data_IF_155178821930
#
_entry.id   IF_155178821930
#
_cell.length_a   1.000
_cell.length_b   1.000
_cell.length_c   1.000
_cell.angle_alpha   90.00
_cell.angle_beta   90.00
_cell.angle_gamma   90.00
#
_symmetry.space_group_name_H-M   'P 1'
#
loop_
_entity.id
_entity.type
_entity.pdbx_description
1 polymer ?
#
# COMPACT_ATOMS: atom_id res chain seq x y z
N UNK A 1 -16.67 13.95 15.59
CA UNK A 1 -16.05 14.35 16.16
C UNK A 1 -14.30 15.42 16.34
N UNK A 2 -13.64 14.96 15.66
CA UNK A 2 -12.38 15.69 15.21
C UNK A 2 -12.66 16.86 13.98
N UNK A 3 -13.22 17.08 13.06
CA UNK A 3 -13.94 17.76 12.29
C UNK A 3 -14.38 18.94 13.21
N UNK A 4 -15.97 18.45 14.09
CA UNK A 4 -16.60 19.42 14.54
C UNK A 4 -15.71 20.26 16.20
N UNK A 5 -14.61 19.76 16.52
CA UNK A 5 -13.89 20.19 17.57
C UNK A 5 -12.77 20.98 16.72
N UNK A 6 -13.10 21.05 15.65
CA UNK A 6 -12.00 22.12 14.60
C UNK A 6 -10.75 22.16 14.72
N UNK A 7 -10.30 20.51 14.99
CA UNK A 7 -8.67 19.96 15.02
C UNK A 7 -8.10 19.96 13.99
N UNK A 8 -8.81 20.13 12.71
CA UNK A 8 -8.07 20.26 11.18
C UNK A 8 -7.48 21.02 10.95
N UNK A 9 -8.18 22.24 11.39
CA UNK A 9 -7.69 23.28 11.03
C UNK A 9 -6.37 24.23 10.93
N UNK A 10 -5.92 25.59 10.21
CA UNK A 10 -4.80 25.88 10.16
C UNK A 10 -4.98 26.00 11.41
N UNK A 11 -3.29 26.30 12.03
CA UNK A 11 -2.62 26.63 13.59
C UNK A 11 -1.52 27.87 13.25
N UNK A 12 -1.89 28.63 14.26
CA UNK A 12 -1.03 29.57 14.11
C UNK A 12 0.51 29.03 14.67
N UNK A 13 1.77 29.91 14.52
CA UNK A 13 2.87 29.20 14.40
C UNK A 13 3.64 29.22 16.13
N UNK A 14 4.12 28.25 16.50
CA UNK A 14 4.19 28.19 18.05
C UNK A 14 5.64 28.24 18.73
N UNK A 15 6.33 28.95 17.51
CA UNK A 15 8.39 29.13 18.10
C UNK A 15 8.24 30.25 18.34
N UNK A 16 8.60 30.33 20.10
CA UNK A 16 8.85 31.14 20.88
C UNK A 16 9.25 32.55 20.26
N UNK A 17 8.72 33.57 20.24
CA UNK A 17 9.91 35.06 20.21
C UNK A 17 10.85 34.99 21.53
N UNK A 18 11.55 35.62 21.09
CA UNK A 18 12.81 35.97 21.56
C UNK A 18 12.25 36.99 22.79
N UNK A 19 11.74 37.93 22.35
CA UNK A 19 11.31 38.92 23.01
C UNK A 19 9.96 39.20 23.68
N UNK A 20 9.44 38.27 23.78
CA UNK A 20 7.82 37.84 24.72
C UNK A 20 8.52 37.56 25.93
N UNK A 21 7.63 38.34 27.36
CA UNK A 21 7.77 38.44 28.38
C UNK A 21 7.03 36.97 29.23
N UNK A 22 6.65 36.30 28.33
CA UNK A 22 5.55 34.75 28.81
C UNK A 22 6.85 34.31 29.40
N UNK A 23 6.22 33.15 30.31
CA UNK A 23 6.73 32.44 31.09
C UNK A 23 7.04 31.02 29.76
N UNK A 24 8.49 30.71 29.99
CA UNK A 24 8.85 29.29 29.19
C UNK A 24 7.96 28.24 29.19
N UNK A 25 7.39 28.05 30.59
CA UNK A 25 6.49 26.74 31.66
C UNK A 25 5.37 27.18 30.72
N UNK A 26 4.70 28.31 30.35
CA UNK A 26 3.42 28.37 30.22
C UNK A 26 3.62 28.10 28.11
N UNK A 27 4.37 28.77 27.59
CA UNK A 27 4.30 28.20 26.43
C UNK A 27 4.62 27.34 26.45
N UNK A 28 5.51 26.37 26.78
CA UNK A 28 5.85 24.97 26.99
C UNK A 28 4.00 24.06 27.07
N UNK A 29 3.70 24.35 27.54
CA UNK A 29 2.12 23.83 28.44
C UNK A 29 1.45 23.86 26.97
N UNK A 30 1.20 24.83 26.64
CA UNK A 30 0.25 25.22 25.83
C UNK A 30 0.95 24.87 24.37
N UNK A 31 1.90 24.78 23.40
CA UNK A 31 2.30 23.81 23.03
C UNK A 31 2.28 22.36 22.72
N UNK A 32 2.50 21.62 24.48
CA UNK A 32 2.53 20.45 24.36
C UNK A 32 0.69 19.94 24.21
N UNK A 33 -0.30 21.12 24.42
CA UNK A 33 -2.01 20.44 23.93
C UNK A 33 -1.57 20.43 22.71
N UNK A 34 -1.39 21.55 21.85
CA UNK A 34 -1.28 21.73 20.46
C UNK A 34 -1.09 20.44 19.84
N UNK A 35 0.28 20.04 20.14
CA UNK A 35 1.17 19.14 19.89
C UNK A 35 0.66 17.38 19.89
N UNK A 36 -0.24 17.74 21.18
CA UNK A 36 -1.45 16.39 21.04
C UNK A 36 -2.73 16.26 20.42
N UNK A 37 -3.09 17.36 19.94
CA UNK A 37 -4.26 17.40 18.93
C UNK A 37 -3.63 17.18 17.88
N UNK A 38 -2.31 17.67 17.36
CA UNK A 38 -2.13 17.51 16.17
C UNK A 38 -1.40 16.32 15.62
N UNK A 39 -0.91 15.31 16.67
CA UNK A 39 -0.56 13.52 16.89
C UNK A 39 -1.80 12.96 16.67
N UNK A 40 -2.86 13.23 17.36
CA UNK A 40 -3.96 12.81 17.45
C UNK A 40 -4.79 12.73 16.55
N UNK A 41 -4.80 13.96 15.42
CA UNK A 41 -5.84 14.20 14.29
C UNK A 41 -4.24 13.30 13.30
N UNK A 42 -3.67 13.42 13.24
CA UNK A 42 -2.83 12.28 12.37
C UNK A 42 -3.08 10.71 12.66
N UNK A 43 -2.77 10.56 14.16
CA UNK A 43 -3.22 8.99 14.10
C UNK A 43 -3.94 8.84 13.59
N UNK A 44 -5.12 9.16 13.40
CA UNK A 44 -6.94 8.99 13.36
C UNK A 44 -6.28 8.74 11.58
N UNK A 45 -5.74 10.19 10.85
CA UNK A 45 -5.70 9.91 9.22
C UNK A 45 -4.72 8.89 8.99
N UNK A 46 -4.01 8.26 9.67
CA UNK A 46 -3.47 6.62 9.15
C UNK A 46 -4.61 5.47 9.42
N UNK A 47 -5.09 5.67 10.52
CA UNK A 47 -6.13 4.77 10.87
C UNK A 47 -6.87 4.89 10.03
N UNK A 48 -7.66 5.80 8.77
CA UNK A 48 -8.69 6.01 8.37
C UNK A 48 -8.13 5.45 6.69
N UNK A 49 -6.66 5.45 6.60
CA UNK A 49 -6.45 5.05 5.29
C UNK A 49 -6.08 3.33 5.84
N UNK A 50 -5.58 2.67 6.66
CA UNK A 50 -5.66 1.49 7.09
C UNK A 50 -7.15 1.04 6.70
N UNK A 51 -8.10 1.55 7.35
CA UNK A 51 -9.45 1.07 7.63
C UNK A 51 -9.87 0.91 5.87
N UNK A 52 -9.73 1.77 5.43
CA UNK A 52 -10.30 2.21 3.97
C UNK A 52 -9.17 1.06 3.17
N UNK A 53 -8.22 1.25 3.15
CA UNK A 53 -7.64 0.00 2.46
C UNK A 53 -7.71 -1.76 2.36
N UNK A 54 -8.17 -2.02 3.62
CA UNK A 54 -8.57 -3.49 3.90
C UNK A 54 -10.08 -3.59 3.46
N UNK A 55 -11.02 -2.75 3.90
CA UNK A 55 -12.43 -2.48 3.78
C UNK A 55 -12.83 -2.36 1.74
N UNK A 56 -11.63 -1.88 1.33
CA UNK A 56 -12.34 -1.44 0.03
C UNK A 56 -13.17 -0.12 0.39
N UNK A 57 -12.57 1.07 1.12
CA UNK A 57 -13.97 1.95 0.84
C UNK A 57 -13.06 2.91 0.91
N UNK A 58 -13.71 4.53 0.54
CA UNK A 58 -13.63 5.38 0.24
C UNK A 58 -12.69 6.32 1.95
N UNK A 59 -10.86 6.59 1.90
CA UNK A 59 -10.96 7.61 2.81
C UNK A 59 -11.90 8.63 3.15
N UNK A 60 -12.33 8.60 4.41
CA UNK A 60 -13.04 9.81 5.41
C UNK A 60 -12.75 11.15 5.35
N UNK A 61 -11.45 11.45 5.55
CA UNK A 61 -10.87 12.78 5.82
C UNK A 61 -10.62 12.88 4.01
N UNK A 62 -10.54 14.43 3.58
CA UNK A 62 -10.24 14.64 2.19
C UNK A 62 -8.97 15.63 3.15
N UNK A 63 -8.02 15.43 1.59
CA UNK A 63 -6.95 16.52 1.84
C UNK A 63 -7.02 17.70 1.71
N UNK A 64 -8.02 18.76 1.65
CA UNK A 64 -8.26 19.75 1.38
C UNK A 64 -8.92 20.31 2.96
N UNK A 65 -9.26 19.56 3.48
CA UNK A 65 -9.41 19.66 5.46
C UNK A 65 -8.05 19.65 6.26
N UNK A 66 -7.15 18.84 5.71
CA UNK A 66 -6.08 17.65 6.76
C UNK A 66 -5.05 19.55 6.83
N UNK A 67 -5.76 20.05 7.18
CA UNK A 67 -4.82 21.58 7.39
C UNK A 67 -4.30 21.96 8.75
N UNK A 68 -4.31 21.21 9.48
CA UNK A 68 -3.58 21.26 10.86
C UNK A 68 -1.94 21.23 10.53
N UNK A 69 -1.16 21.80 11.16
CA UNK A 69 0.37 21.37 11.51
C UNK A 69 0.40 19.99 11.59
N UNK A 70 1.33 18.94 10.66
CA UNK A 70 1.99 17.59 10.70
C UNK A 70 2.74 17.92 12.26
N UNK A 71 3.12 16.61 13.12
CA UNK A 71 3.49 16.50 14.37
C UNK A 71 4.90 17.21 13.88
N UNK A 72 5.20 17.90 15.41
CA UNK A 72 6.30 18.02 15.45
C UNK A 72 7.54 17.00 15.84
N UNK A 73 8.93 17.36 15.11
CA UNK A 73 10.03 16.61 16.17
C UNK A 73 10.40 15.97 17.53
N UNK A 74 10.46 14.62 17.03
CA UNK A 74 10.24 13.87 18.56
C UNK A 74 11.16 14.37 19.53
N UNK A 75 12.07 14.74 19.40
CA UNK A 75 13.02 16.11 20.46
C UNK A 75 12.28 16.58 21.14
N UNK A 76 11.24 17.48 20.47
CA UNK A 76 10.54 18.70 21.11
C UNK A 76 9.54 17.43 22.13
N UNK A 77 9.06 16.70 21.61
CA UNK A 77 7.36 16.40 22.52
C UNK A 77 8.34 15.06 23.41
N UNK A 78 9.49 14.92 23.56
CA UNK A 78 9.98 13.97 24.83
C UNK A 78 10.92 14.85 25.78
N UNK A 79 10.62 16.34 25.22
CA UNK A 79 11.61 17.47 26.47
C UNK A 79 10.49 16.89 27.64
N UNK A 80 10.95 17.00 28.99
CA UNK A 80 10.57 16.77 30.26
C UNK A 80 10.55 17.81 31.11
N UNK A 81 11.17 18.78 30.33
CA UNK A 81 11.30 20.40 30.99
C UNK A 81 10.83 21.49 29.72
N UNK A 82 10.43 23.16 30.40
CA UNK A 82 10.43 24.03 29.37
C UNK A 82 11.53 24.48 29.08
N UNK A 83 12.46 24.25 29.46
CA UNK A 83 14.19 24.29 29.67
C UNK A 83 14.70 23.51 28.40
N UNK A 84 14.31 22.40 28.63
CA UNK A 84 15.10 21.55 27.44
C UNK A 84 14.06 21.81 25.99
N UNK A 85 12.98 21.36 26.43
CA UNK A 85 12.06 21.76 25.01
C UNK A 85 12.52 23.39 24.03
N UNK A 86 12.38 24.53 25.25
CA UNK A 86 13.03 25.35 24.24
C UNK A 86 14.76 25.70 23.72
N UNK A 87 15.41 24.87 24.95
CA UNK A 87 17.07 24.33 24.14
C UNK A 87 17.26 23.43 23.02
N UNK A 88 15.81 22.64 22.84
CA UNK A 88 15.68 21.68 21.59
C UNK A 88 14.78 22.67 20.45
N UNK A 89 14.03 23.20 20.95
CA UNK A 89 13.19 24.22 19.52
C UNK A 89 14.46 25.28 19.10
N UNK A 90 15.35 26.34 19.86
CA UNK A 90 16.50 26.82 19.15
C UNK A 90 17.33 25.72 18.58
N UNK A 91 17.87 24.83 18.65
CA UNK A 91 18.74 23.99 17.99
C UNK A 91 17.89 22.91 16.27
N UNK A 92 16.92 23.08 16.86
CA UNK A 92 15.66 22.57 15.65
C UNK A 92 15.38 23.74 14.14
N UNK A 93 15.06 24.72 14.47
CA UNK A 93 14.84 25.65 14.12
C UNK A 93 15.42 27.01 13.85
N UNK A 94 16.98 26.94 14.32
CA UNK A 94 17.95 28.13 14.53
C UNK A 94 17.56 29.29 14.67
N UNK A 95 16.27 29.26 16.12
CA UNK A 95 16.52 30.50 16.49
C UNK A 95 17.72 30.90 17.29
N UNK A 96 18.44 31.50 16.97
CA UNK A 96 19.30 31.88 17.50
C UNK A 96 19.28 34.10 17.31
N UNK A 97 20.17 34.00 18.37
CA UNK A 97 19.69 36.00 18.88
C UNK A 97 20.05 37.24 18.10
N UNK A 98 20.53 36.40 17.32
CA UNK A 98 21.45 37.67 15.82
C UNK A 98 20.74 37.35 14.68
N UNK A 99 19.48 36.63 14.22
CA UNK A 99 18.58 36.76 12.86
C UNK A 99 17.88 37.97 12.62
N UNK A 100 17.37 38.56 11.69
CA UNK A 100 16.68 39.21 11.47
C UNK A 100 15.35 39.00 11.53
N UNK A 101 14.92 39.98 12.06
CA UNK A 101 13.15 39.14 12.84
C UNK A 101 12.69 39.19 11.40
N UNK A 102 12.71 39.36 10.38
CA UNK A 102 11.95 39.52 8.83
C UNK A 102 12.22 38.08 8.43
N UNK A 103 13.23 37.40 8.67
CA UNK A 103 13.93 35.80 8.54
C UNK A 103 13.12 34.56 9.27
N UNK A 104 12.80 35.78 10.73
CA UNK A 104 12.45 34.37 11.33
C UNK A 104 10.68 34.75 11.46
N UNK A 105 10.10 35.79 10.44
CA UNK A 105 9.06 35.60 10.33
C UNK A 105 8.50 33.79 9.14
N UNK A 106 9.78 33.68 8.79
CA UNK A 106 9.93 32.33 7.75
C UNK A 106 10.34 31.15 8.95
N UNK A 107 10.40 31.41 10.16
CA UNK A 107 10.44 29.93 10.67
C UNK A 107 9.64 29.37 10.64
N UNK A 108 9.56 28.35 9.78
CA UNK A 108 8.85 27.73 8.60
C UNK A 108 7.98 26.76 10.31
N UNK A 109 6.45 27.22 10.55
CA UNK A 109 5.72 25.99 10.74
C UNK A 109 5.63 25.06 10.39
N UNK A 110 5.35 23.82 11.16
CA UNK A 110 5.56 22.34 10.66
C UNK A 110 4.29 22.49 9.76
N UNK A 111 4.80 22.17 8.12
CA UNK A 111 3.37 22.45 6.92
C UNK A 111 2.75 21.33 7.61
N UNK A 112 1.07 21.43 7.10
CA UNK A 112 -0.09 20.53 7.24
C UNK A 112 0.37 19.65 6.35
N UNK A 113 -0.62 18.40 5.89
CA UNK A 113 -0.49 17.44 5.04
C UNK A 113 -1.39 18.23 4.00
N UNK A 114 -2.22 18.53 3.51
CA UNK A 114 -2.37 19.77 2.87
C UNK A 114 -1.07 20.26 1.79
N UNK A 115 -0.64 21.06 2.65
CA UNK A 115 0.63 21.58 2.46
C UNK A 115 1.56 20.49 1.71
N UNK A 116 1.90 19.56 2.26
CA UNK A 116 3.07 18.46 2.42
C UNK A 116 2.14 17.86 0.53
N UNK A 117 0.92 17.67 0.67
CA UNK A 117 0.59 17.50 -0.62
C UNK A 117 1.04 17.89 -1.77
N UNK A 118 0.48 19.40 -1.86
CA UNK A 118 0.69 19.96 -2.66
C UNK A 118 1.79 20.23 -3.12
N UNK A 119 3.32 20.50 -2.20
CA UNK A 119 4.65 20.27 -2.63
C UNK A 119 4.95 19.11 -3.37
N UNK A 120 4.42 17.69 -3.03
CA UNK A 120 4.59 16.69 -3.73
C UNK A 120 4.05 16.33 -4.72
N UNK A 121 2.58 17.38 -5.18
CA UNK A 121 2.21 17.38 -6.82
C UNK A 121 3.19 17.91 -7.80
N UNK A 122 3.75 19.41 -7.01
CA UNK A 122 4.60 19.93 -7.90
C UNK A 122 5.95 19.66 -7.81
N UNK A 123 6.58 18.46 -7.35
CA UNK A 123 7.88 17.85 -7.69
C UNK A 123 8.92 18.45 -6.31
N UNK A 124 8.64 19.48 -5.72
CA UNK A 124 9.08 20.28 -5.26
C UNK A 124 9.90 20.01 -4.09
N UNK A 125 9.56 18.21 -3.20
CA UNK A 125 10.44 17.91 -2.78
C UNK A 125 11.55 16.72 -3.04
N UNK A 126 11.53 16.56 -4.31
CA UNK A 126 12.93 15.75 -4.93
C UNK A 126 13.63 16.88 -5.08
N UNK A 127 13.69 18.58 -5.42
CA UNK A 127 14.19 19.30 -6.30
C UNK A 127 14.86 20.19 -4.73
N UNK A 128 14.55 20.00 -3.74
CA UNK A 128 14.82 20.60 -2.83
C UNK A 128 15.54 19.86 -1.69
N UNK A 129 16.05 18.94 -1.89
CA UNK A 129 16.61 18.06 -1.18
C UNK A 129 16.33 18.18 0.45
N UNK A 130 14.99 18.03 0.79
CA UNK A 130 14.44 17.80 2.06
C UNK A 130 14.51 16.30 2.56
N UNK A 131 15.33 15.87 3.40
CA UNK A 131 15.44 14.73 3.96
C UNK A 131 13.60 14.78 4.20
N UNK A 132 12.57 13.60 3.88
CA UNK A 132 11.70 13.97 4.92
C UNK A 132 11.56 12.02 5.88
N UNK A 133 11.21 13.01 7.04
CA UNK A 133 10.98 11.55 8.12
C UNK A 133 9.77 10.51 7.34
N UNK A 134 10.06 9.63 8.15
CA UNK A 134 9.41 8.06 7.33
C UNK A 134 7.74 8.51 7.75
N UNK A 135 7.46 9.17 8.85
CA UNK A 135 5.92 9.48 9.27
C UNK A 135 5.45 10.19 8.18
N UNK A 136 6.20 11.07 7.75
CA UNK A 136 5.68 12.33 7.00
C UNK A 136 5.38 11.47 5.70
N UNK A 137 6.22 10.43 4.63
CA UNK A 137 5.94 9.84 3.53
C UNK A 137 4.61 8.97 4.27
N UNK A 138 4.82 8.47 5.38
CA UNK A 138 3.30 7.22 6.16
C UNK A 138 2.13 7.95 5.29
N UNK A 139 2.01 9.82 5.61
CA UNK A 139 0.85 10.28 5.83
C UNK A 139 0.52 10.41 4.37
N UNK A 140 1.64 11.10 3.54
CA UNK A 140 1.46 10.81 2.12
C UNK A 140 0.61 9.90 1.31
N UNK A 141 0.47 8.59 1.53
CA UNK A 141 0.00 7.52 0.74
C UNK A 141 -1.36 8.07 1.39
N UNK A 142 -1.86 8.40 1.92
CA UNK A 142 -3.96 8.93 2.47
C UNK A 142 -3.92 9.47 1.36
N UNK A 143 -3.48 10.58 0.82
CA UNK A 143 -3.95 11.25 -0.57
C UNK A 143 -3.98 10.78 -2.02
N UNK A 144 -2.74 9.54 -1.70
CA UNK A 144 -2.51 8.49 -3.09
C UNK A 144 -3.56 7.98 -3.12
N UNK A 145 -3.69 7.10 -1.90
CA UNK A 145 -5.11 5.95 -1.99
C UNK A 145 -6.25 6.56 -2.57
N UNK A 146 -6.20 7.98 -1.91
CA UNK A 146 -7.54 8.54 -2.00
C UNK A 146 -8.42 8.82 -3.55
N UNK A 147 -7.34 9.16 -4.29
CA UNK A 147 -7.22 9.20 -5.61
C UNK A 147 -7.29 8.52 -5.94
N UNK A 148 -6.42 7.20 -5.97
CA UNK A 148 -6.51 6.08 -6.78
C UNK A 148 -7.86 5.56 -6.75
N UNK A 149 -7.89 5.25 -5.24
CA UNK A 149 -10.12 4.21 -5.17
C UNK A 149 -10.90 5.75 -5.78
N UNK A 150 -10.82 6.88 -6.21
CA UNK A 150 -11.86 7.51 -6.64
C UNK A 150 -11.89 6.99 -8.36
N UNK A 151 -10.82 7.23 -8.97
CA UNK A 151 -10.47 6.61 -10.25
C UNK A 151 -11.36 5.22 -10.79
N UNK A 152 -10.93 4.12 -9.57
CA UNK A 152 -10.87 2.92 -9.96
C UNK A 152 -12.79 2.90 -9.67
N UNK A 153 -13.09 3.40 -8.72
CA UNK A 153 -14.70 3.53 -8.85
C UNK A 153 -15.24 4.21 -9.64
N UNK A 154 -15.08 5.43 -10.72
CA UNK A 154 -15.15 6.19 -11.73
C UNK A 154 -15.09 4.73 -12.54
N UNK A 155 -14.33 4.25 -12.52
CA UNK A 155 -13.98 3.50 -13.66
C UNK A 155 -14.96 1.72 -13.95
N UNK A 156 -15.13 1.29 -12.47
CA UNK A 156 -16.35 0.61 -12.42
C UNK A 156 -17.89 1.26 -12.77
N UNK A 157 -18.04 2.45 -13.44
CA UNK A 157 -19.29 2.72 -14.01
C UNK A 157 -19.22 2.56 -15.52
N UNK A 158 -18.05 2.53 -16.18
CA UNK A 158 -17.95 2.29 -17.52
C UNK A 158 -18.70 1.25 -17.80
N UNK A 159 -19.46 0.97 -19.04
CA UNK A 159 -20.11 -0.25 -19.61
C UNK A 159 -19.02 -0.97 -20.20
N UNK A 160 -18.70 -2.54 -20.57
CA UNK A 160 -17.69 -3.09 -21.17
C UNK A 160 -18.70 -3.44 -22.43
N UNK A 161 -20.16 -3.55 -22.66
CA UNK A 161 -20.19 -3.74 -23.71
C UNK A 161 -20.16 -2.45 -25.01
N UNK A 162 -19.58 -2.50 -26.09
CA UNK A 162 -19.32 -1.37 -27.36
C UNK A 162 -20.59 -0.90 -27.52
N UNK A 163 -20.74 0.26 -26.87
CA UNK A 163 -22.05 1.09 -27.25
C UNK A 163 -21.97 2.17 -28.40
N UNK A 164 -22.94 1.89 -29.14
CA UNK A 164 -23.46 2.51 -30.65
C UNK A 164 -23.72 3.61 -30.11
N UNK A 165 -23.71 4.76 -28.75
CA UNK A 165 -24.18 5.61 -28.65
C UNK A 165 -23.29 7.05 -29.21
N UNK A 166 -23.61 7.90 -29.43
CA UNK A 166 -23.01 9.27 -29.80
C UNK A 166 -22.41 9.42 -28.66
N UNK A 167 -21.25 9.71 -28.54
CA UNK A 167 -20.51 10.57 -27.31
C UNK A 167 -20.50 11.15 -27.67
N UNK A 168 -20.81 12.44 -26.74
CA UNK A 168 -21.09 13.85 -26.61
C UNK A 168 -18.93 14.30 -26.57
N UNK A 169 -18.60 15.61 -27.64
CA UNK A 169 -17.95 15.60 -27.34
C UNK A 169 -16.66 16.28 -25.91
N UNK A 170 -17.48 16.30 -24.84
CA UNK A 170 -17.62 16.30 -23.49
C UNK A 170 -17.88 15.20 -22.61
N UNK A 171 -17.94 14.01 -23.50
CA UNK A 171 -17.96 13.15 -22.59
C UNK A 171 -16.47 12.34 -21.44
N UNK A 172 -17.04 12.11 -20.36
CA UNK A 172 -16.18 11.71 -19.23
C UNK A 172 -15.59 10.45 -20.14
N UNK A 173 -14.41 9.67 -20.40
CA UNK A 173 -14.17 8.38 -20.94
C UNK A 173 -13.46 7.61 -20.31
N UNK A 174 -13.52 6.15 -20.55
CA UNK A 174 -12.70 5.36 -19.83
C UNK A 174 -11.71 5.56 -20.01
N UNK A 175 -11.01 5.99 -21.13
CA UNK A 175 -9.70 5.99 -21.71
C UNK A 175 -8.91 7.18 -21.00
N UNK A 176 -9.73 8.44 -20.93
CA UNK A 176 -8.81 9.63 -20.29
C UNK A 176 -9.16 9.44 -18.67
N UNK A 177 -10.08 8.60 -17.93
CA UNK A 177 -9.61 8.22 -16.67
C UNK A 177 -8.84 7.13 -16.50
N UNK A 178 -8.58 5.72 -16.89
CA UNK A 178 -6.90 5.47 -17.67
C UNK A 178 -5.71 6.24 -17.57
N UNK A 179 -5.78 6.89 -18.26
CA UNK A 179 -4.65 7.95 -18.13
C UNK A 179 -4.93 8.54 -16.78
N UNK A 180 -5.85 9.38 -16.37
CA UNK A 180 -5.54 9.75 -14.61
C UNK A 180 -4.87 8.60 -13.78
N UNK A 181 -5.28 7.48 -14.11
CA UNK A 181 -5.03 6.05 -13.11
C UNK A 181 -3.37 5.88 -13.52
N UNK A 182 -3.05 5.96 -14.12
CA UNK A 182 -1.44 6.07 -15.11
C UNK A 182 -0.58 7.45 -14.02
N UNK A 183 -0.99 8.24 -14.16
CA UNK A 183 -0.86 9.66 -13.17
C UNK A 183 -0.75 9.76 -11.53
N UNK A 184 -1.58 8.76 -11.43
CA UNK A 184 -1.70 8.06 -9.63
C UNK A 184 -0.68 6.71 -9.63
N UNK A 185 -0.70 6.15 -10.29
CA UNK A 185 0.68 5.16 -10.44
C UNK A 185 1.77 5.84 -10.78
N UNK A 186 2.02 7.01 -11.65
CA UNK A 186 3.24 7.82 -11.75
C UNK A 186 4.04 8.30 -10.26
N UNK A 187 2.69 8.88 -9.77
CA UNK A 187 2.40 9.91 -8.50
C UNK A 187 3.09 8.27 -7.13
N UNK A 188 2.94 7.82 -7.19
CA UNK A 188 2.98 6.33 -6.24
C UNK A 188 4.66 5.96 -6.15
N UNK A 189 4.67 5.87 -7.97
CA UNK A 189 6.07 5.88 -7.98
C UNK A 189 7.17 6.45 -7.64
N UNK A 190 7.14 7.83 -7.50
CA UNK A 190 8.10 9.28 -6.98
C UNK A 190 7.66 8.88 -5.50
N UNK A 191 6.75 8.35 -5.04
CA UNK A 191 6.66 8.54 -3.39
C UNK A 191 7.24 7.04 -2.83
N UNK A 192 7.66 5.78 -4.17
CA UNK A 192 8.62 4.55 -3.73
C UNK A 192 9.69 5.47 -3.68
N UNK A 193 10.52 6.23 -4.68
CA UNK A 193 12.05 6.57 -4.65
C UNK A 193 12.34 7.15 -3.54
N UNK A 194 11.16 8.62 -2.76
CA UNK A 194 11.35 9.36 -1.86
C UNK A 194 12.11 7.94 -0.62
N UNK A 195 10.66 6.90 -0.56
CA UNK A 195 11.31 6.36 0.81
C UNK A 195 11.91 5.24 0.44
N UNK A 196 12.81 4.56 -0.59
CA UNK A 196 13.36 3.86 -0.96
C UNK A 196 14.95 4.23 -0.46
N UNK A 197 15.14 5.70 -0.87
CA UNK A 197 16.57 6.86 -0.74
C UNK A 197 16.63 6.69 1.12
N UNK A 198 15.46 7.00 1.66
CA UNK A 198 15.09 7.10 3.04
C UNK A 198 15.55 5.45 3.70
N UNK A 199 15.05 4.59 2.90
CA UNK A 199 14.94 3.05 3.67
C UNK A 199 16.99 2.62 3.27
N UNK A 200 17.43 3.16 1.99
CA UNK A 200 19.18 2.97 2.17
C UNK A 200 19.58 3.30 3.46
N UNK A 201 19.60 4.67 3.65
CA UNK A 201 20.05 5.34 4.62
C UNK A 201 20.06 4.60 5.62
N UNK A 202 18.96 3.90 6.35
CA UNK A 202 18.27 3.31 7.25
C UNK A 202 17.57 2.39 7.14
N UNK A 203 18.31 1.12 6.80
CA UNK A 203 17.58 0.19 6.40
C UNK A 203 16.62 -0.69 7.49
N UNK A 204 17.02 -0.27 8.43
CA UNK A 204 16.02 -0.55 10.17
C UNK A 204 15.03 -0.11 10.50
N UNK A 205 14.85 0.93 9.54
CA UNK A 205 13.52 2.07 10.04
C UNK A 205 11.97 0.40 9.69
N UNK A 206 11.25 0.08 10.97
CA UNK A 206 10.07 -0.59 10.88
C UNK A 206 8.96 0.53 10.31
N UNK A 207 9.65 1.41 10.26
CA UNK A 207 8.25 2.99 9.68
C UNK A 207 8.43 2.55 8.62
N UNK A 208 9.43 2.48 7.81
CA UNK A 208 9.70 2.50 6.27
C UNK A 208 9.63 1.32 5.82
N UNK A 209 9.61 0.24 6.55
CA UNK A 209 8.88 -0.89 6.08
C UNK A 209 7.50 -1.16 5.53
N UNK A 210 7.21 -0.54 7.26
CA UNK A 210 5.55 -0.32 7.25
C UNK A 210 4.85 0.31 6.12
N UNK A 211 5.13 1.22 5.80
CA UNK A 211 5.18 2.50 4.27
C UNK A 211 5.14 1.63 3.30
N UNK A 212 6.11 0.87 2.66
CA UNK A 212 6.94 0.43 1.93
C UNK A 212 5.64 -0.97 1.46
N UNK A 213 5.21 -1.65 2.67
CA UNK A 213 3.95 -2.58 2.40
C UNK A 213 3.09 -2.13 2.41
N UNK A 214 2.53 -0.51 2.59
CA UNK A 214 1.02 -0.20 2.31
C UNK A 214 1.14 0.19 1.11
N UNK A 215 2.56 0.46 0.68
CA UNK A 215 2.38 1.19 -0.89
C UNK A 215 2.45 0.21 -1.82
N UNK A 216 2.77 -1.44 -1.50
CA UNK A 216 2.14 -1.74 -2.30
C UNK A 216 1.50 -2.90 -2.65
N UNK A 217 0.55 -2.57 -1.29
CA UNK A 217 -1.23 -2.84 -1.39
C UNK A 217 -1.70 -1.91 -1.85
N UNK A 218 -1.50 -0.69 -1.99
CA UNK A 218 -2.17 0.58 -2.66
C UNK A 218 -1.86 0.29 -3.99
N UNK A 219 -0.43 -0.12 -4.61
CA UNK A 219 -0.56 -0.68 -5.65
C UNK A 219 -1.08 -1.68 -6.00
N UNK A 220 -1.16 -2.52 -5.18
CA UNK A 220 -2.08 -3.69 -5.45
C UNK A 220 -3.56 -3.31 -6.46
N UNK A 221 -3.74 -2.05 -5.62
CA UNK A 221 -5.56 -2.22 -6.17
C UNK A 221 -5.34 -1.22 -7.64
N UNK A 222 -4.50 -0.93 -8.36
CA UNK A 222 -4.32 -0.31 -9.10
C UNK A 222 -4.33 -0.91 -10.48
N UNK A 223 -3.94 -2.52 -10.14
CA UNK A 223 -3.60 -3.92 -11.04
C UNK A 223 -4.68 -4.72 -10.87
N UNK A 224 -5.40 -4.47 -9.64
CA UNK A 224 -6.31 -6.26 -9.32
C UNK A 224 -7.63 -5.12 -8.62
N UNK A 225 -9.09 -6.34 -8.59
CA UNK A 225 -10.00 -6.06 -8.32
C UNK A 225 -10.42 -6.84 -7.02
N UNK A 226 -9.61 -6.66 -5.99
CA UNK A 226 -10.26 -7.22 -4.82
C UNK A 226 -11.56 -8.03 -4.34
N UNK A 227 -12.66 -7.45 -4.48
CA UNK A 227 -13.77 -7.23 -4.46
C UNK A 227 -14.23 -8.64 -5.36
N UNK A 228 -14.01 -8.36 -6.41
CA UNK A 228 -13.56 -9.80 -7.52
C UNK A 228 -13.11 -10.37 -6.97
N UNK A 229 -11.50 -10.77 -7.17
CA UNK A 229 -10.82 -11.93 -6.62
C UNK A 229 -11.66 -12.58 -5.37
N UNK A 230 -12.65 -11.81 -4.37
CA UNK A 230 -13.16 -12.43 -3.31
C UNK A 230 -14.25 -13.24 -3.81
N UNK A 231 -15.20 -12.45 -4.80
CA UNK A 231 -16.13 -13.13 -5.66
C UNK A 231 -15.70 -14.48 -6.11
N UNK A 232 -14.51 -14.51 -7.04
CA UNK A 232 -13.75 -15.86 -7.77
C UNK A 232 -13.84 -16.93 -6.44
N UNK A 233 -12.99 -16.13 -5.15
CA UNK A 233 -12.86 -17.60 -4.61
C UNK A 233 -14.31 -18.07 -3.40
N UNK A 234 -15.37 -17.21 -3.48
CA UNK A 234 -16.40 -17.94 -3.08
C UNK A 234 -17.20 -18.54 -4.15
N UNK A 235 -17.05 -18.63 -5.39
CA UNK A 235 -17.71 -18.83 -6.71
C UNK A 235 -19.16 -17.92 -6.66
N UNK A 236 -18.63 -16.80 -6.57
CA UNK A 236 -19.83 -15.78 -6.80
C UNK A 236 -19.96 -15.55 -8.20
N UNK A 237 -21.22 -15.90 -9.12
CA UNK A 237 -21.41 -15.69 -10.52
C UNK A 237 -20.71 -16.93 -11.38
N UNK A 238 -20.54 -18.58 -10.99
CA UNK A 238 -20.13 -19.10 -11.89
C UNK A 238 -21.52 -19.97 -12.22
N UNK A 239 -21.90 -19.34 -13.01
CA UNK A 239 -23.24 -19.49 -14.12
C UNK A 239 -23.17 -20.96 -14.49
N UNK A 240 -22.89 -21.69 -13.94
CA UNK A 240 -23.07 -23.44 -14.45
C UNK A 240 -21.88 -24.09 -15.00
N UNK A 241 -21.15 -23.02 -15.99
CA UNK A 241 -20.16 -23.55 -17.23
C UNK A 241 -18.66 -23.07 -16.75
N UNK A 242 -18.00 -23.94 -16.37
CA UNK A 242 -16.36 -23.84 -15.78
C UNK A 242 -15.91 -23.49 -16.90
N UNK A 243 -15.69 -22.66 -17.95
CA UNK A 243 -15.17 -22.50 -19.35
C UNK A 243 -14.90 -21.00 -19.47
N UNK A 244 -15.34 -20.36 -18.54
CA UNK A 244 -15.29 -18.71 -18.22
C UNK A 244 -13.83 -17.97 -17.36
N UNK A 245 -13.10 -19.54 -17.28
CA UNK A 245 -12.27 -18.92 -15.79
C UNK A 245 -11.56 -17.86 -16.20
N UNK A 246 -10.57 -17.67 -17.60
CA UNK A 246 -10.10 -16.87 -18.65
C UNK A 246 -10.83 -15.46 -17.93
N UNK A 247 -11.81 -15.62 -18.53
CA UNK A 247 -12.98 -13.88 -18.62
C UNK A 247 -12.75 -13.59 -16.95
N UNK A 248 -13.35 -14.66 -15.56
CA UNK A 248 -13.38 -14.64 -14.29
C UNK A 248 -11.92 -13.67 -13.63
N UNK A 249 -11.08 -14.40 -14.51
CA UNK A 249 -9.27 -13.82 -14.06
C UNK A 249 -9.25 -12.53 -14.36
N UNK A 250 -9.49 -12.06 -15.55
CA UNK A 250 -9.77 -10.43 -16.26
C UNK A 250 -10.09 -9.44 -15.32
N UNK A 251 -11.53 -9.78 -14.50
CA UNK A 251 -12.08 -9.36 -14.03
C UNK A 251 -11.35 -9.26 -12.58
N UNK A 252 -10.72 -9.82 -12.30
CA UNK A 252 -9.49 -10.16 -10.85
C UNK A 252 -8.15 -9.16 -11.16
N UNK A 253 -7.64 -9.13 -11.97
CA UNK A 253 -6.47 -9.12 -12.06
C UNK A 253 -6.04 -8.71 -13.81
N UNK A 254 -5.95 -7.30 -13.81
CA UNK A 254 -5.48 -6.69 -15.12
C UNK A 254 -4.10 -6.31 -15.48
N UNK A 255 -3.23 -6.66 -14.41
CA UNK A 255 -2.05 -7.08 -14.80
C UNK A 255 -1.16 -7.65 -14.01
N UNK A 256 -0.75 -8.97 -15.06
CA UNK A 256 -0.24 -9.98 -14.00
C UNK A 256 0.70 -9.97 -13.83
N UNK A 257 2.17 -9.12 -14.15
CA UNK A 257 3.10 -9.39 -14.00
C UNK A 257 3.28 -8.44 -13.00
N UNK A 258 3.07 -7.36 -12.50
CA UNK A 258 2.55 -6.35 -11.92
C UNK A 258 2.21 -6.62 -10.24
N UNK A 259 0.85 -7.65 -10.62
CA UNK A 259 0.12 -8.00 -9.12
C UNK A 259 1.44 -9.23 -8.33
N UNK A 260 1.89 -9.88 -9.10
CA UNK A 260 2.78 -10.78 -8.55
C UNK A 260 3.90 -10.14 -8.20
N UNK A 261 4.45 -9.42 -8.77
CA UNK A 261 5.13 -8.61 -8.48
C UNK A 261 5.18 -7.80 -6.70
N UNK A 262 4.08 -6.91 -6.99
CA UNK A 262 3.86 -6.66 -5.31
C UNK A 262 3.36 -7.61 -4.33
N UNK A 263 2.71 -8.83 -4.79
CA UNK A 263 2.41 -9.73 -3.91
C UNK A 263 3.52 -10.13 -3.40
N UNK A 264 4.90 -10.83 -3.90
CA UNK A 264 5.95 -10.73 -3.40
C UNK A 264 6.38 -9.96 -2.82
N UNK A 265 6.41 -8.44 -3.00
CA UNK A 265 7.36 -7.67 -2.00
C UNK A 265 6.72 -7.35 -1.22
N UNK A 266 4.76 -7.58 -0.65
CA UNK A 266 4.28 -7.75 0.51
C UNK A 266 4.85 -8.58 1.53
N UNK A 267 4.64 -9.73 1.18
CA UNK A 267 5.50 -10.96 1.40
C UNK A 267 7.15 -10.97 2.24
N UNK A 268 8.15 -10.38 1.24
CA UNK A 268 9.25 -10.09 1.63
C UNK A 268 9.67 -9.40 2.62
N UNK A 269 8.43 -8.16 2.54
CA UNK A 269 9.06 -7.07 3.60
C UNK A 269 8.29 -7.80 4.90
N UNK A 270 7.33 -8.16 5.21
CA UNK A 270 6.79 -9.01 6.24
C UNK A 270 7.59 -10.18 6.72
N UNK A 271 8.04 -10.52 6.07
CA UNK A 271 9.27 -11.66 6.68
C UNK A 271 10.50 -10.64 7.13
N UNK A 272 10.71 -9.85 6.38
CA UNK A 272 11.65 -8.86 7.10
C UNK A 272 11.28 -8.08 8.28
N UNK A 273 10.22 -7.99 8.60
CA UNK A 273 9.51 -7.69 9.92
C UNK A 273 9.82 -8.24 10.99
N UNK A 274 10.75 -8.39 12.58
CA UNK A 274 10.14 -8.56 13.37
C UNK A 274 9.08 -8.89 13.87
N UNK A 275 8.25 -10.14 14.47
CA UNK A 275 7.10 -10.32 14.49
C UNK A 275 6.65 -9.45 16.31
N UNK A 276 7.04 -9.02 16.74
CA UNK A 276 6.70 -7.95 17.89
C UNK A 276 6.71 -6.29 17.11
N UNK A 277 7.34 -6.40 16.17
CA UNK A 277 6.73 -4.73 14.99
C UNK A 277 6.24 -5.42 13.78
N UNK A 278 5.44 -5.84 13.74
CA UNK A 278 4.48 -6.25 12.28
C UNK A 278 3.28 -5.26 13.38
N UNK A 279 2.62 -4.78 12.05
CA UNK A 279 1.15 -4.17 11.88
C UNK A 279 0.06 -4.77 12.56
N UNK A 280 -0.93 -4.18 13.00
CA UNK A 280 -2.21 -5.28 13.50
C UNK A 280 -2.41 -6.24 12.72
N UNK A 281 -2.28 -4.92 10.99
CA UNK A 281 -3.05 -5.64 10.16
C UNK A 281 -2.16 -6.02 8.92
N UNK A 282 -1.41 -7.14 9.18
CA UNK A 282 -0.34 -7.96 8.54
C UNK A 282 -0.96 -9.09 7.93
N UNK A 283 -1.66 -9.79 8.94
CA UNK A 283 -2.48 -11.20 8.36
C UNK A 283 -3.70 -10.56 7.16
N UNK A 284 -4.40 -9.34 7.29
CA UNK A 284 -5.07 -8.83 6.35
C UNK A 284 -4.46 -8.63 4.55
N UNK A 285 -3.33 -8.07 5.33
CA UNK A 285 -1.88 -7.68 4.04
C UNK A 285 -1.43 -9.25 3.35
N UNK A 286 -1.11 -9.99 4.57
CA UNK A 286 -0.76 -11.62 3.87
C UNK A 286 -1.87 -12.19 3.15
N UNK A 287 -3.34 -12.04 3.39
CA UNK A 287 -4.54 -12.61 2.90
C UNK A 287 -4.66 -12.29 1.99
N UNK A 288 -4.87 -10.72 1.76
CA UNK A 288 -4.96 -10.04 -0.03
C UNK A 288 -4.33 -10.63 -0.89
N UNK A 289 -2.56 -10.59 -0.57
CA UNK A 289 -1.59 -11.22 -1.63
C UNK A 289 -1.55 -12.79 -2.04
N UNK A 290 -2.21 -13.37 -0.75
CA UNK A 290 -2.66 -14.53 -1.07
C UNK A 290 -3.55 -14.86 -1.97
N UNK A 291 -4.68 -14.09 -1.77
CA UNK A 291 -6.10 -14.46 -2.65
C UNK A 291 -5.33 -14.15 -3.96
N UNK A 292 -4.37 -12.99 -4.33
CA UNK A 292 -4.35 -12.66 -5.69
C UNK A 292 -3.30 -13.57 -6.28
N UNK A 293 -2.45 -13.96 -5.54
CA UNK A 293 -1.54 -15.59 -6.51
C UNK A 293 -2.23 -16.29 -6.32
N UNK A 294 -3.04 -16.91 -5.36
CA UNK A 294 -4.19 -18.01 -5.79
C UNK A 294 -4.97 -17.98 -6.54
N UNK A 295 -5.88 -16.71 -6.94
CA UNK A 295 -6.76 -16.33 -8.30
C UNK A 295 -6.09 -16.88 -9.61
N UNK A 296 -4.63 -16.42 -9.49
CA UNK A 296 -3.75 -16.21 -10.60
C UNK A 296 -3.23 -17.84 -10.89
N UNK A 297 -2.79 -18.43 -9.47
CA UNK A 297 -2.60 -19.97 -9.91
C UNK A 297 -3.42 -20.66 -10.72
N UNK A 298 -4.90 -20.42 -9.89
CA UNK A 298 -6.44 -21.28 -10.16
C UNK A 298 -6.05 -20.57 -11.99
N UNK A 299 -6.16 -19.68 -12.65
CA UNK A 299 -6.53 -19.23 -14.07
C UNK A 299 -5.22 -20.18 -14.67
N UNK A 300 -4.01 -20.35 -14.00
CA UNK A 300 -3.10 -20.71 -15.22
C UNK A 300 -3.03 -22.37 -15.15
N UNK A 301 -4.14 -22.93 -14.17
CA UNK A 301 -4.08 -24.43 -14.81
C UNK A 301 -5.17 -24.81 -15.19
N UNK A 302 -6.07 -23.60 -15.24
CA UNK A 302 -7.59 -24.02 -16.50
C UNK A 302 -6.66 -23.54 -17.88
N UNK A 303 -6.01 -22.52 -17.86
CA UNK A 303 -5.34 -22.14 -19.29
C UNK A 303 -4.35 -23.20 -19.53
N UNK A 304 -3.58 -23.40 -18.99
CA UNK A 304 -2.27 -24.91 -19.27
C UNK A 304 -3.16 -26.22 -19.30
N UNK A 305 -4.28 -26.24 -19.16
CA UNK A 305 -5.04 -27.57 -19.54
C UNK A 305 -5.48 -27.47 -20.64
N UNK A 306 -5.41 -25.93 -21.51
CA UNK A 306 -5.93 -26.02 -22.75
C UNK A 306 -5.03 -25.81 -23.63
N UNK A 307 -3.81 -25.52 -23.31
CA UNK A 307 -2.58 -25.63 -24.17
C UNK A 307 -1.88 -26.46 -24.16
N UNK A 308 -1.75 -27.80 -23.55
CA UNK A 308 -1.51 -29.23 -23.76
C UNK A 308 -2.11 -29.65 -24.64
N UNK A 309 -3.06 -29.29 -25.18
CA UNK A 309 -3.73 -29.93 -26.69
C UNK A 309 -2.84 -29.12 -28.11
N UNK A 310 -2.14 -28.24 -27.93
CA UNK A 310 -1.59 -27.89 -29.27
C UNK A 310 0.01 -27.83 -28.67
N UNK A 311 1.10 -28.44 -29.22
CA UNK A 311 2.76 -27.89 -29.09
C UNK A 311 3.74 -28.39 -28.06
N UNK A 312 3.96 -29.57 -28.33
CA UNK A 312 5.06 -29.97 -27.50
C UNK A 312 6.67 -29.67 -28.40
N UNK A 313 6.91 -28.54 -27.92
CA UNK A 313 8.10 -27.72 -28.59
C UNK A 313 8.52 -27.12 -27.81
N UNK A 314 9.96 -27.40 -27.28
CA UNK A 314 11.05 -26.80 -26.50
C UNK A 314 10.68 -25.50 -25.14
N UNK A 315 10.64 -26.27 -24.22
CA UNK A 315 10.93 -25.59 -22.81
C UNK A 315 12.27 -24.57 -23.27
N UNK A 316 12.42 -23.16 -22.92
CA UNK A 316 13.47 -22.48 -23.08
C UNK A 316 13.97 -22.52 -21.52
N UNK A 317 15.01 -22.58 -20.83
CA UNK A 317 15.17 -22.29 -20.02
C UNK A 317 15.12 -21.16 -18.68
N UNK A 318 13.92 -21.04 -18.43
CA UNK A 318 13.59 -19.40 -17.94
C UNK A 318 14.13 -19.61 -16.49
N UNK A 319 15.03 -18.57 -15.96
CA UNK A 319 15.24 -18.73 -14.79
C UNK A 319 14.40 -18.35 -14.28
N UNK A 320 14.66 -18.83 -12.60
CA UNK A 320 13.71 -19.06 -11.60
C UNK A 320 13.99 -17.54 -10.67
N UNK A 321 12.59 -16.62 -10.09
CA UNK A 321 12.36 -15.59 -9.58
C UNK A 321 11.89 -16.05 -8.53
N UNK A 322 13.04 -15.32 -7.44
CA UNK A 322 12.30 -15.60 -6.05
C UNK A 322 11.69 -14.38 -5.49
N UNK A 323 10.14 -14.31 -5.86
CA UNK A 323 9.47 -13.04 -5.68
C UNK A 323 9.30 -12.33 -4.48
N UNK A 324 9.61 -13.60 -3.20
CA UNK A 324 9.32 -13.26 -1.62
C UNK A 324 10.92 -13.07 -1.09
N UNK A 325 11.75 -13.00 -2.33
CA UNK A 325 13.04 -12.63 -1.63
C UNK A 325 14.36 -11.25 -2.51
N UNK A 326 13.54 -11.50 -3.35
CA UNK A 326 14.07 -10.52 -4.50
C UNK A 326 13.71 -9.18 -4.26
N UNK A 327 14.65 -7.83 -4.21
CA UNK A 327 14.75 -6.78 -4.09
C UNK A 327 13.88 -6.07 -5.70
N UNK A 328 12.72 -5.15 -5.63
CA UNK A 328 12.89 -4.37 -6.76
C UNK A 328 13.69 -3.89 -7.95
N UNK A 329 15.20 -3.55 -7.53
CA UNK A 329 15.82 -3.56 -8.38
C UNK A 329 16.80 -4.74 -9.06
N UNK A 330 16.26 -6.38 -8.18
CA UNK A 330 16.64 -7.43 -9.18
C UNK A 330 16.05 -7.42 -10.45
N UNK A 331 17.63 -7.81 -11.21
CA UNK A 331 17.05 -7.88 -12.38
C UNK A 331 16.36 -9.11 -13.43
N UNK A 332 16.02 -9.75 -12.61
CA UNK A 332 15.33 -11.51 -12.20
C UNK A 332 13.62 -10.81 -12.33
N UNK A 333 13.51 -10.04 -11.29
CA UNK A 333 12.18 -9.76 -11.48
C UNK A 333 11.82 -8.93 -11.93
N UNK A 334 12.79 -7.89 -12.63
CA UNK A 334 12.18 -6.87 -13.42
C UNK A 334 12.23 -7.49 -15.35
N UNK A 335 12.87 -8.28 -15.27
CA UNK A 335 12.83 -9.74 -16.90
C UNK A 335 11.56 -10.27 -16.50
N UNK A 336 10.64 -10.56 -15.33
CA UNK A 336 9.61 -11.01 -14.84
C UNK A 336 8.73 -9.83 -15.62
N UNK A 337 8.39 -9.19 -14.87
CA UNK A 337 7.23 -7.85 -14.70
C UNK A 337 7.20 -7.69 -16.14
N UNK A 338 8.65 -7.30 -16.78
CA UNK A 338 8.36 -6.08 -18.30
C UNK A 338 8.07 -7.75 -19.45
N UNK A 339 9.28 -8.13 -19.52
CA UNK A 339 9.58 -9.33 -20.65
C UNK A 339 8.83 -10.19 -20.71
N UNK A 340 7.93 -10.73 -19.41
CA UNK A 340 7.11 -11.84 -19.26
C UNK A 340 8.39 -13.27 -18.93
N UNK A 341 9.83 -12.84 -18.97
CA UNK A 341 10.35 -13.94 -18.69
C UNK A 341 10.86 -14.43 -17.03
N UNK A 342 11.17 -16.04 -17.30
CA UNK A 342 11.31 -16.77 -15.88
C UNK A 342 9.88 -16.94 -15.30
N UNK A 343 10.00 -17.96 -14.56
CA UNK A 343 8.86 -18.32 -13.10
C UNK A 343 9.07 -18.21 -11.97
N UNK A 344 8.19 -17.15 -11.61
CA UNK A 344 7.76 -16.81 -10.78
C UNK A 344 7.91 -18.19 -9.84
N UNK A 345 8.42 -18.01 -7.79
CA UNK A 345 8.30 -19.10 -7.17
C UNK A 345 8.38 -18.13 -5.30
N UNK A 346 7.86 -18.71 -4.98
CA UNK A 346 8.06 -18.53 -3.25
C UNK A 346 9.20 -19.88 -2.79
N UNK A 347 9.22 -19.26 -1.15
CA UNK A 347 9.91 -19.65 -0.60
C UNK A 347 9.29 -20.19 0.85
N UNK A 348 9.36 -20.89 1.31
CA UNK A 348 8.96 -22.01 2.59
C UNK A 348 9.78 -21.30 3.09
N UNK A 349 9.64 -21.36 5.13
CA UNK A 349 10.09 -21.06 6.17
C UNK A 349 11.42 -22.26 6.28
N UNK A 350 11.24 -23.66 5.91
CA UNK A 350 12.25 -24.71 5.03
C UNK A 350 13.53 -24.64 4.09
N UNK A 351 13.46 -23.37 3.66
CA UNK A 351 13.60 -22.93 2.58
C UNK A 351 13.18 -23.67 1.12
N UNK A 352 11.98 -24.59 0.67
CA UNK A 352 11.79 -25.34 -0.01
C UNK A 352 11.23 -24.17 -0.87
N UNK A 353 11.01 -24.33 -2.34
CA UNK A 353 10.60 -23.54 -3.11
C UNK A 353 9.38 -24.01 -3.63
N UNK A 354 8.32 -22.99 -3.40
CA UNK A 354 7.01 -22.86 -4.39
C UNK A 354 6.21 -22.69 -5.13
N UNK A 355 6.05 -23.50 -6.43
CA UNK A 355 5.58 -22.90 -7.51
C UNK A 355 3.98 -21.86 -8.22
N UNK A 356 3.86 -21.22 -8.61
CA UNK A 356 3.07 -20.47 -8.67
C UNK A 356 1.57 -20.86 -9.28
N UNK A 357 2.35 -21.99 -10.10
CA UNK A 357 0.90 -23.13 -10.84
C UNK A 357 0.39 -24.03 -9.93
N UNK A 358 0.54 -24.67 -8.32
CA UNK A 358 0.01 -24.92 -7.18
C UNK A 358 -0.98 -23.88 -5.95
N UNK A 359 -2.03 -23.89 -6.43
CA UNK A 359 -3.23 -23.30 -5.51
C UNK A 359 -2.80 -23.47 -4.26
N UNK A 360 -2.58 -24.86 -3.59
CA UNK A 360 -2.59 -25.30 -2.82
C UNK A 360 -1.32 -25.08 -1.64
N UNK A 361 0.06 -25.10 -2.27
CA UNK A 361 0.88 -24.83 -1.88
C UNK A 361 1.17 -23.51 -1.82
N UNK A 362 0.13 -22.38 -2.66
CA UNK A 362 0.29 -21.25 -2.06
C UNK A 362 -0.48 -20.40 -1.49
N UNK A 363 -2.13 -21.40 -0.20
CA UNK A 363 -2.37 -21.37 0.52
C UNK A 363 -1.63 -21.97 1.64
N UNK A 364 -0.92 -22.85 1.39
CA UNK A 364 -0.11 -23.59 2.70
C UNK A 364 1.12 -22.82 3.19
N UNK A 365 1.84 -22.30 1.70
CA UNK A 365 2.59 -21.06 2.04
C UNK A 365 2.00 -19.59 3.16
N UNK A 366 0.91 -19.60 2.66
CA UNK A 366 0.28 -18.11 4.17
C UNK A 366 -0.13 -18.59 5.08
N UNK A 367 -1.20 -20.23 5.72
CA UNK A 367 -1.14 -20.64 6.62
C UNK A 367 0.15 -20.65 7.74
N UNK A 368 1.39 -21.21 6.58
CA UNK A 368 2.81 -21.20 7.70
C UNK A 368 3.62 -19.58 8.26
N UNK A 369 3.25 -18.68 7.36
CA UNK A 369 3.60 -17.87 7.37
C UNK A 369 2.38 -16.80 8.94
N UNK A 370 1.38 -16.95 8.92
CA UNK A 370 0.71 -16.96 9.88
C UNK A 370 0.73 -17.47 11.15
N UNK A 371 1.23 -18.79 10.89
CA UNK A 371 1.73 -19.56 12.57
C UNK A 371 2.54 -19.26 12.87
N UNK A 372 3.56 -18.84 12.06
CA UNK A 372 4.97 -18.20 12.73
C UNK A 372 5.23 -16.69 13.13
N UNK A 373 3.58 -16.08 12.47
CA UNK A 373 3.52 -14.57 13.38
C UNK A 373 3.41 -14.17 14.89
N UNK A 374 2.78 -13.12 14.96
CA UNK A 374 2.21 -13.02 16.19
C UNK A 374 0.72 -13.51 16.70
N UNK A 375 0.29 -14.51 17.18
CA UNK A 375 -1.11 -14.90 17.30
C UNK A 375 -1.97 -13.55 17.68
N UNK A 376 -3.11 -13.90 16.87
CA UNK A 376 -4.51 -12.65 16.93
C UNK A 376 -5.67 -13.54 16.57
N UNK A 377 -6.63 -12.63 17.17
CA UNK A 377 -8.09 -13.34 16.51
C UNK A 377 -8.16 -13.20 14.93
N UNK A 378 -7.80 -11.99 14.53
CA UNK A 378 -8.15 -11.75 12.75
C UNK A 378 -7.01 -12.82 12.31
N UNK A 379 -5.79 -12.68 12.97
CA UNK A 379 -4.98 -13.85 11.95
C UNK A 379 -5.33 -15.41 11.99
N UNK A 380 -5.98 -15.74 13.18
CA UNK A 380 -6.89 -16.79 13.05
C UNK A 380 -7.93 -17.21 12.25
N UNK A 381 -8.65 -16.16 12.26
CA UNK A 381 -10.11 -16.41 11.35
C UNK A 381 -9.62 -16.03 10.27
N UNK A 382 -8.48 -15.31 9.96
CA UNK A 382 -7.71 -15.81 8.43
C UNK A 382 -7.33 -16.84 8.01
N UNK A 383 -6.61 -17.58 8.49
CA UNK A 383 -6.09 -19.31 8.68
C UNK A 383 -7.08 -20.28 8.21
N UNK A 384 -8.38 -19.96 9.33
CA UNK A 384 -9.62 -20.60 9.08
C UNK A 384 -10.17 -20.48 7.51
N UNK A 385 -10.53 -19.20 7.09
CA UNK A 385 -10.71 -18.42 5.81
C UNK A 385 -9.86 -19.32 4.88
N UNK A 386 -8.72 -19.00 4.58
CA UNK A 386 -7.96 -19.38 3.81
C UNK A 386 -7.71 -21.71 3.97
N UNK A 387 -7.76 -22.42 4.89
CA UNK A 387 -8.65 -23.33 4.98
C UNK A 387 -9.79 -23.94 4.63
N UNK A 388 -10.54 -23.22 5.07
CA UNK A 388 -11.74 -23.41 4.02
C UNK A 388 -12.15 -23.34 2.96
N UNK A 389 -11.41 -22.49 2.47
CA UNK A 389 -11.12 -22.15 0.48
C UNK A 389 -10.73 -23.29 0.09
N UNK A 390 -9.56 -23.94 0.51
CA UNK A 390 -8.27 -24.59 0.26
C UNK A 390 -9.59 -25.78 -0.11
N UNK A 391 -10.27 -26.05 1.15
CA UNK A 391 -11.20 -27.59 1.05
C UNK A 391 -12.16 -27.61 -0.11
N UNK A 392 -13.11 -26.08 -0.50
CA UNK A 392 -14.05 -25.48 -1.10
C UNK A 392 -13.53 -25.95 -2.31
N UNK A 393 -12.45 -25.81 -3.14
CA UNK A 393 -11.79 -26.04 -4.06
C UNK A 393 -11.62 -27.37 -4.42
N UNK A 394 -11.29 -27.68 -3.79
CA UNK A 394 -10.56 -29.55 -3.55
C UNK A 394 -9.39 -29.19 -4.45
N UNK A 395 -8.53 -28.23 -4.14
CA UNK A 395 -7.15 -27.77 -4.81
C UNK A 395 -6.21 -29.09 -4.58
N UNK A 396 -5.99 -29.98 -3.80
CA UNK A 396 -5.25 -31.01 -4.06
C UNK A 396 -5.44 -31.67 -4.98
N UNK A 397 -6.74 -32.35 -5.74
CA UNK A 397 -7.35 -32.87 -6.83
C UNK A 397 -7.32 -32.25 -7.58
N UNK A 398 -7.22 -31.19 -8.10
CA UNK A 398 -7.16 -30.14 -9.36
C UNK A 398 -5.85 -29.99 -9.86
N UNK A 399 -4.78 -31.13 -9.18
CA UNK A 399 -3.86 -31.07 -9.90
C UNK A 399 -3.40 -32.52 -10.25
N UNK A 400 -4.32 -33.38 -10.39
CA UNK A 400 -4.60 -34.91 -10.78
C UNK A 400 -5.69 -35.34 -11.73
N UNK A 401 -6.32 -34.46 -11.90
CA UNK A 401 -7.71 -34.74 -12.65
C UNK A 401 -7.94 -33.38 -13.50
N UNK A 402 -7.47 -32.43 -14.64
CA UNK A 402 -8.65 -31.20 -15.29
C UNK A 402 -9.93 -31.77 -15.22
N UNK A 403 -10.97 -31.00 -14.96
CA UNK A 403 -12.28 -31.63 -15.52
C UNK A 403 -12.69 -32.06 -16.23
N UNK A 404 -13.14 -33.31 -16.19
CA UNK A 404 -13.31 -34.27 -17.49
C UNK A 404 -14.93 -33.83 -17.85
N UNK A 405 -14.50 -33.65 -19.30
CA UNK A 405 -15.75 -33.03 -20.12
C UNK A 405 -16.45 -34.51 -20.09
N UNK A 406 -17.84 -34.32 -19.04
CA UNK A 406 -18.72 -35.07 -19.75
C UNK A 406 -19.30 -34.97 -20.97
N UNK A 407 -18.64 -36.10 -21.71
CA UNK A 407 -19.20 -36.15 -22.93
C UNK A 407 -20.44 -37.00 -22.63
N UNK A 408 -21.66 -36.59 -23.34
CA UNK A 408 -21.59 -36.77 -24.97
C UNK A 408 -22.73 -36.08 -25.48
#
# INVERSE_FOLDING_TARGET
MLKHAGMLEPQPCMVPSLNDSTSAEFEWRVWVQREARNRLVYNYVMLDQELSLFYDTAPLFTITELRCPLPGPEVLWMSSSSEQWFSAMQSVYGCTTNVNPQLLSTASATPSLYDLFQDFLHDNLSRGQRHLPPQQLRLLLHPLQALLYHLLQMLSCFSDTPGTRRTSARSVTKSSTLHRLEEVQDLLQRWYDLSADYGKANPDCPVTRCNLILYHLISLNAVTDFAEVERFARREAFDRWYWDISQLHKRCIFQRGEAVFHCGQVFRLLRLMPNDRRPAWCSAAMYRATLILWVDSISRIYSGAQANKRDDSGTPQSGSVIIDQATPEDASINAYVWNGTGVAMLTRTDGTRVTLDKPADILSYAIQNLDAGFSSRIGDGIKRKLITLGNNWNVETMAVFPPVSSGS
#
